data_IF_034856021060
#
_entry.id   IF_034856021060
#
_cell.length_a   1.000
_cell.length_b   1.000
_cell.length_c   1.000
_cell.angle_alpha   90.00
_cell.angle_beta   90.00
_cell.angle_gamma   90.00
#
_symmetry.space_group_name_H-M   'P 1'
#
loop_
_entity.id
_entity.type
_entity.pdbx_description
1 polymer ?
#
# COMPACT_ATOMS: atom_id res chain seq x y z
N UNK A 1 -6.44 10.10 -58.50
CA UNK A 1 -6.65 8.35 -57.86
C UNK A 1 -5.87 8.19 -57.04
N UNK A 2 -4.38 8.22 -57.46
CA UNK A 2 -3.06 7.83 -56.93
C UNK A 2 -3.05 8.53 -55.34
N UNK A 3 -2.96 10.06 -55.04
CA UNK A 3 -2.88 10.98 -53.90
C UNK A 3 -3.91 10.45 -52.92
N UNK A 4 -5.19 9.39 -53.12
CA UNK A 4 -6.28 8.83 -51.91
C UNK A 4 -6.09 7.51 -51.81
N UNK A 5 -4.99 7.06 -52.86
CA UNK A 5 -4.72 5.37 -51.95
C UNK A 5 -3.65 5.44 -51.06
N UNK A 6 -2.77 6.96 -51.49
CA UNK A 6 -1.69 7.15 -50.43
C UNK A 6 -1.85 7.65 -49.08
N UNK A 7 -3.28 8.19 -49.19
CA UNK A 7 -3.38 8.83 -47.94
C UNK A 7 -4.21 7.70 -46.42
N UNK A 8 -5.14 7.07 -47.55
CA UNK A 8 -5.56 5.86 -46.91
C UNK A 8 -4.65 4.85 -46.32
N UNK A 9 -3.77 4.83 -46.78
CA UNK A 9 -2.09 3.90 -46.49
C UNK A 9 -1.40 4.79 -45.33
N UNK A 10 -1.38 6.01 -45.45
CA UNK A 10 -0.81 6.76 -43.96
C UNK A 10 -1.92 6.78 -43.03
N UNK A 11 -2.54 7.08 -43.16
CA UNK A 11 -3.64 6.93 -42.15
C UNK A 11 -3.75 5.75 -41.25
N UNK A 12 -3.85 4.60 -42.29
CA UNK A 12 -3.99 3.03 -41.29
C UNK A 12 -2.50 2.72 -40.99
N UNK A 13 -1.55 3.27 -41.88
CA UNK A 13 -0.12 3.04 -40.78
C UNK A 13 -0.17 3.44 -39.70
N UNK A 14 -0.72 4.76 -39.18
CA UNK A 14 -0.91 6.17 -38.13
C UNK A 14 -1.53 5.33 -37.33
N UNK A 15 -2.90 4.59 -37.78
CA UNK A 15 -3.63 3.59 -36.71
C UNK A 15 -3.25 2.70 -36.12
N UNK A 16 -2.18 1.71 -37.15
CA UNK A 16 -1.71 0.68 -36.56
C UNK A 16 -0.71 1.07 -34.88
N UNK A 17 0.40 2.34 -35.85
CA UNK A 17 1.61 2.71 -35.19
C UNK A 17 0.83 3.17 -33.52
N UNK A 18 -0.65 4.05 -33.25
CA UNK A 18 -1.16 4.21 -32.36
C UNK A 18 -1.72 2.55 -31.68
N UNK A 19 -2.03 1.93 -31.95
CA UNK A 19 -2.79 0.77 -31.52
C UNK A 19 -1.40 0.03 -31.03
N UNK A 20 -0.43 -0.36 -31.77
CA UNK A 20 0.92 -0.37 -31.29
C UNK A 20 1.36 -0.03 -29.89
N UNK A 21 1.26 1.20 -29.72
CA UNK A 21 1.49 2.19 -28.66
C UNK A 21 0.44 2.21 -27.59
N UNK A 22 -0.16 1.78 -27.43
CA UNK A 22 -1.46 1.44 -26.38
C UNK A 22 -1.13 -0.07 -26.16
N UNK A 23 -1.07 -0.88 -27.39
CA UNK A 23 -0.63 -2.00 -26.18
C UNK A 23 0.62 -2.27 -25.69
N UNK A 24 1.59 -1.58 -26.39
CA UNK A 24 3.31 -1.20 -25.64
C UNK A 24 2.78 -1.23 -23.73
N UNK A 25 2.00 0.33 -24.04
CA UNK A 25 1.43 1.02 -22.66
C UNK A 25 0.68 0.49 -21.63
N UNK A 26 0.26 -0.53 -22.37
CA UNK A 26 -0.73 -1.36 -21.25
C UNK A 26 0.18 -2.65 -21.00
N UNK A 27 0.91 -3.51 -21.87
CA UNK A 27 1.99 -4.10 -20.71
C UNK A 27 3.04 -3.54 -20.20
N UNK A 28 3.60 -2.62 -20.25
CA UNK A 28 4.29 -1.85 -19.26
C UNK A 28 3.58 -1.41 -17.84
N UNK A 29 2.47 -1.30 -17.98
CA UNK A 29 1.27 -0.56 -16.42
C UNK A 29 1.24 -2.09 -15.88
N UNK A 30 0.91 -2.97 -16.78
CA UNK A 30 0.98 -4.38 -15.90
C UNK A 30 1.92 -4.80 -15.48
N UNK A 31 3.17 -4.91 -15.82
CA UNK A 31 4.15 -5.21 -15.19
C UNK A 31 4.62 -4.44 -14.03
N UNK A 32 4.14 -3.03 -13.88
CA UNK A 32 4.65 -1.92 -13.02
C UNK A 32 3.40 -2.35 -11.59
N UNK A 33 2.10 -2.74 -12.23
CA UNK A 33 0.93 -2.80 -11.35
C UNK A 33 0.11 -3.80 -10.83
N UNK A 34 0.35 -4.96 -11.66
CA UNK A 34 0.18 -6.61 -11.54
C UNK A 34 1.24 -7.22 -10.76
N UNK A 35 0.84 -7.66 -9.63
CA UNK A 35 2.17 -8.41 -8.68
C UNK A 35 2.92 -9.93 -9.51
N UNK A 36 1.32 -10.44 -10.05
CA UNK A 36 1.67 -11.83 -10.64
C UNK A 36 2.83 -11.58 -12.00
N UNK A 37 2.43 -10.52 -12.33
CA UNK A 37 3.37 -10.66 -13.52
C UNK A 37 4.82 -9.82 -13.36
N UNK A 38 4.95 -8.93 -12.15
CA UNK A 38 5.84 -8.27 -11.66
C UNK A 38 7.38 -9.78 -11.49
N UNK A 39 6.52 -10.83 -10.68
CA UNK A 39 7.65 -11.50 -10.40
C UNK A 39 8.89 -12.76 -10.92
N UNK A 40 7.66 -11.89 -12.60
CA UNK A 40 8.59 -12.19 -14.27
C UNK A 40 9.73 -11.63 -14.29
N UNK A 41 10.26 -9.94 -13.61
CA UNK A 41 11.26 -9.02 -14.17
C UNK A 41 12.14 -9.33 -13.48
N UNK A 42 12.74 -10.33 -12.82
CA UNK A 42 14.14 -10.54 -11.29
C UNK A 42 15.11 -8.91 -11.74
N UNK A 43 14.72 -8.30 -12.68
CA UNK A 43 15.26 -6.79 -12.50
C UNK A 43 15.18 -5.87 -11.62
N UNK A 44 13.86 -6.26 -10.23
CA UNK A 44 13.36 -5.10 -9.62
C UNK A 44 14.57 -5.79 -7.91
N UNK A 45 14.63 -6.95 -8.22
CA UNK A 45 15.50 -7.55 -6.98
C UNK A 45 17.17 -7.18 -6.74
N UNK A 46 17.81 -6.84 -7.99
CA UNK A 46 19.23 -6.64 -8.26
C UNK A 46 19.62 -5.54 -7.70
N UNK A 47 18.22 -4.26 -7.73
CA UNK A 47 18.49 -2.56 -7.14
C UNK A 47 18.18 -3.02 -5.86
N UNK A 48 17.73 -3.30 -5.29
CA UNK A 48 17.46 -3.39 -3.73
C UNK A 48 17.80 -3.88 -2.97
N UNK A 49 18.53 -4.93 -3.13
CA UNK A 49 19.72 -5.53 -2.12
C UNK A 49 21.03 -4.67 -1.99
N UNK A 50 21.42 -4.59 -3.30
CA UNK A 50 22.68 -4.26 -3.63
C UNK A 50 22.91 -2.94 -2.86
N UNK A 51 22.33 -1.89 -3.09
CA UNK A 51 21.83 -0.41 -3.06
C UNK A 51 21.47 -0.35 -0.75
N UNK A 52 21.12 -1.03 -0.72
CA UNK A 52 20.64 -1.37 0.91
C UNK A 52 21.65 -2.08 1.55
N UNK A 53 22.66 -2.53 1.12
CA UNK A 53 23.28 -3.69 1.77
C UNK A 53 24.89 -2.55 1.82
N UNK A 54 25.07 -1.57 0.71
CA UNK A 54 26.19 -0.49 1.07
C UNK A 54 25.74 0.46 2.03
N UNK A 55 24.59 0.64 2.36
CA UNK A 55 24.08 2.05 3.57
C UNK A 55 23.93 1.03 4.63
N UNK A 56 24.22 -0.29 5.13
CA UNK A 56 23.54 -1.15 6.41
C UNK A 56 24.92 -1.59 6.64
N UNK A 57 26.04 -1.14 6.33
CA UNK A 57 27.28 -1.66 6.94
C UNK A 57 27.60 -1.18 8.55
N UNK A 58 26.85 -1.26 9.06
CA UNK A 58 26.94 -0.99 10.73
C UNK A 58 26.38 -2.45 12.01
N UNK A 59 27.02 -2.85 12.25
CA UNK A 59 26.75 -4.24 13.06
C UNK A 59 25.57 -3.91 13.65
N UNK A 60 25.02 -2.94 14.50
CA UNK A 60 24.43 -1.95 15.59
C UNK A 60 23.06 -1.50 14.75
N UNK A 61 23.37 -1.49 13.63
CA UNK A 61 21.91 -1.37 13.20
C UNK A 61 21.03 -2.86 12.64
N UNK A 62 22.07 -3.90 11.99
CA UNK A 62 21.35 -5.39 11.92
C UNK A 62 20.75 -6.10 12.81
N UNK A 63 21.88 -5.60 14.18
CA UNK A 63 21.54 -6.51 15.38
C UNK A 63 19.78 -5.27 16.01
N UNK A 64 19.72 -4.26 15.89
CA UNK A 64 18.82 -3.60 16.64
C UNK A 64 17.68 -4.05 16.12
N UNK A 65 17.66 -4.08 14.29
CA UNK A 65 16.19 -4.45 13.30
C UNK A 65 16.30 -6.10 13.71
N UNK A 66 16.94 -6.88 14.21
CA UNK A 66 16.55 -8.19 14.58
C UNK A 66 16.43 -8.26 15.98
N UNK A 67 16.61 -7.79 16.94
CA UNK A 67 16.24 -7.24 18.04
C UNK A 67 14.36 -7.15 18.38
N UNK A 68 14.10 -5.90 17.29
CA UNK A 68 13.01 -5.85 16.89
C UNK A 68 12.20 -6.40 16.45
N UNK A 69 12.28 -7.40 15.17
CA UNK A 69 11.35 -8.32 15.13
C UNK A 69 11.67 -9.47 15.37
N UNK A 70 12.27 -9.78 16.67
CA UNK A 70 12.14 -10.93 17.27
C UNK A 70 10.88 -10.41 18.50
N UNK A 71 11.30 -9.18 19.48
CA UNK A 71 9.95 -8.30 19.70
C UNK A 71 8.53 -8.62 19.39
N UNK A 72 8.57 -7.84 18.02
CA UNK A 72 7.58 -7.69 17.14
C UNK A 72 6.99 -9.70 16.86
N UNK A 73 7.28 -10.40 16.53
CA UNK A 73 6.84 -11.79 16.47
C UNK A 73 6.55 -12.46 17.95
N UNK A 74 6.76 -12.14 18.91
CA UNK A 74 6.81 -12.41 20.16
C UNK A 74 5.65 -11.38 20.84
N UNK A 75 4.99 -10.57 20.34
CA UNK A 75 4.26 -9.39 20.35
C UNK A 75 2.87 -9.79 19.44
N UNK A 76 3.20 -10.38 17.86
CA UNK A 76 2.14 -10.91 17.60
C UNK A 76 1.42 -12.24 18.03
N UNK A 77 2.60 -12.98 18.34
CA UNK A 77 2.29 -14.78 19.31
C UNK A 77 1.20 -14.76 20.10
N UNK A 78 1.11 -13.32 20.87
CA UNK A 78 0.78 -12.99 22.28
C UNK A 78 -0.72 -12.41 22.23
N UNK A 79 -0.71 -11.40 21.48
CA UNK A 79 -1.33 -10.07 21.32
C UNK A 79 -3.02 -10.59 20.99
N UNK A 80 -3.65 -10.06 22.00
CA UNK A 80 -5.03 -10.48 21.11
C UNK A 80 -5.49 -9.61 20.29
N UNK A 81 -5.90 -10.62 18.96
CA UNK A 81 -5.88 -10.17 17.84
C UNK A 81 -7.16 -10.91 16.90
N UNK A 82 -7.42 -10.16 15.52
CA UNK A 82 -8.25 -11.19 14.92
C UNK A 82 -8.29 -10.61 13.45
N UNK A 83 -9.06 -11.72 12.74
CA UNK A 83 -8.76 -10.78 11.29
C UNK A 83 -9.87 -10.48 10.71
N UNK A 84 -9.88 -9.70 10.15
CA UNK A 84 -10.69 -8.31 9.93
C UNK A 84 -11.24 -8.39 8.03
N UNK A 85 -12.28 -8.02 7.80
CA UNK A 85 -12.61 -8.09 5.82
C UNK A 85 -13.24 -7.00 5.68
N UNK A 86 -13.35 -6.35 4.49
CA UNK A 86 -14.28 -5.59 4.22
C UNK A 86 -14.36 -5.55 2.61
N UNK A 87 -14.97 -4.78 2.18
CA UNK A 87 -15.55 -5.26 0.66
C UNK A 87 -15.54 -3.64 -0.07
N UNK A 88 -15.28 -3.92 -1.19
CA UNK A 88 -14.81 -2.71 -1.81
C UNK A 88 -16.15 -2.20 -2.71
N UNK A 89 -16.23 -1.36 -3.44
CA UNK A 89 -17.57 -0.99 -3.97
C UNK A 89 -17.62 -1.72 -5.35
N UNK A 90 -16.19 -1.91 -5.73
CA UNK A 90 -16.23 -2.83 -7.44
C UNK A 90 -15.88 -4.21 -6.64
N UNK A 91 -16.39 -4.85 -5.81
CA UNK A 91 -16.54 -6.11 -5.43
C UNK A 91 -15.57 -6.97 -4.84
N UNK A 92 -14.63 -6.07 -4.42
CA UNK A 92 -13.15 -7.15 -3.97
C UNK A 92 -13.26 -7.16 -2.13
N UNK A 93 -12.81 -8.12 -1.81
CA UNK A 93 -12.58 -8.41 -0.40
C UNK A 93 -11.13 -8.23 -0.24
N UNK A 94 -11.10 -7.12 0.64
CA UNK A 94 -9.84 -7.26 1.53
C UNK A 94 -9.89 -7.71 2.81
N UNK A 95 -8.42 -7.90 3.10
CA UNK A 95 -8.30 -8.34 4.34
C UNK A 95 -6.97 -7.84 5.59
N UNK A 96 -7.73 -7.52 6.10
CA UNK A 96 -6.90 -6.75 7.64
C UNK A 96 -6.86 -7.68 8.91
N UNK A 97 -5.63 -7.15 9.92
CA UNK A 97 -5.51 -7.57 11.00
C UNK A 97 -5.61 -6.61 12.24
N UNK A 98 -6.93 -6.77 12.65
CA UNK A 98 -6.78 -6.01 14.03
C UNK A 98 -5.87 -6.33 15.59
N UNK A 99 -5.15 -5.79 15.87
CA UNK A 99 -4.65 -6.09 17.63
C UNK A 99 -5.16 -5.06 18.59
N UNK A 100 -5.93 -5.31 20.15
CA UNK A 100 -6.40 -5.32 20.96
C UNK A 100 -5.38 -4.99 21.88
N UNK A 101 -5.68 -4.34 22.72
CA UNK A 101 -4.81 -3.42 24.23
C UNK A 101 -6.01 -3.86 25.37
N UNK A 102 -5.45 -4.24 26.64
CA UNK A 102 -6.26 -4.11 27.58
C UNK A 102 -6.85 -2.90 27.86
N UNK A 103 -8.17 -3.24 28.24
CA UNK A 103 -8.57 -1.15 28.95
C UNK A 103 -9.27 -0.53 28.08
N UNK A 104 -9.57 0.04 28.27
CA UNK A 104 -10.62 0.96 27.57
C UNK A 104 -9.94 2.26 26.67
N UNK A 105 -8.77 1.64 26.23
CA UNK A 105 -8.20 2.54 24.99
C UNK A 105 -8.84 2.86 23.87
N UNK A 106 -9.40 4.19 23.50
CA UNK A 106 -9.80 4.67 22.20
C UNK A 106 -9.07 5.18 21.32
N UNK A 107 -7.87 5.26 21.32
CA UNK A 107 -6.82 5.80 20.45
C UNK A 107 -6.76 4.07 19.85
N UNK A 108 -7.09 4.63 18.56
CA UNK A 108 -6.45 3.21 17.04
C UNK A 108 -5.23 4.01 16.36
N UNK A 109 -4.98 3.77 15.80
CA UNK A 109 -4.15 3.84 14.04
C UNK A 109 -4.42 2.45 13.31
N UNK A 110 -4.74 3.10 12.11
CA UNK A 110 -4.88 2.10 10.55
C UNK A 110 -3.62 2.66 10.17
N UNK A 111 -2.39 1.36 9.79
CA UNK A 111 -1.53 1.37 9.24
C UNK A 111 -1.32 0.72 8.10
N UNK A 112 -0.98 1.73 7.23
CA UNK A 112 -1.08 1.31 5.48
C UNK A 112 0.73 1.07 5.03
N UNK A 113 0.55 -0.33 4.50
CA UNK A 113 2.14 -0.94 3.48
C UNK A 113 2.17 -0.18 2.59
N UNK A 114 3.50 -0.55 2.41
CA UNK A 114 4.26 0.39 1.25
C UNK A 114 3.78 -0.45 -0.64
N UNK A 115 4.56 0.24 -2.04
CA UNK A 115 4.13 -0.52 -2.79
C UNK A 115 4.89 -2.01 -2.52
N UNK A 116 4.23 -2.69 -3.01
CA UNK A 116 4.46 -4.62 -3.08
C UNK A 116 4.68 -5.25 -1.64
N UNK A 117 4.17 -4.23 -0.77
CA UNK A 117 4.15 -4.67 0.66
C UNK A 117 2.98 -5.42 1.21
N UNK A 118 2.48 -5.52 2.59
CA UNK A 118 1.59 -6.30 2.80
C UNK A 118 1.50 -5.72 4.26
N UNK A 119 0.48 -6.26 4.86
CA UNK A 119 0.41 -6.13 6.90
C UNK A 119 1.36 -6.47 7.46
N UNK A 120 2.19 -7.41 7.06
CA UNK A 120 2.84 -8.31 7.99
C UNK A 120 4.16 -7.09 8.17
N UNK A 121 4.62 -6.24 6.98
CA UNK A 121 5.87 -5.41 6.88
C UNK A 121 5.49 -4.15 8.22
N UNK A 122 4.03 -3.72 8.52
CA UNK A 122 3.35 -2.78 8.86
C UNK A 122 3.47 -3.60 10.87
N UNK A 123 3.93 -5.00 10.91
CA UNK A 123 3.80 -5.28 12.25
C UNK A 123 4.91 -4.44 13.28
N UNK A 124 6.59 -4.18 12.89
CA UNK A 124 7.10 -3.45 13.41
C UNK A 124 6.61 -2.14 13.92
N UNK A 125 6.00 -1.11 13.10
CA UNK A 125 5.25 -0.39 13.63
C UNK A 125 4.02 -0.19 14.14
N UNK A 126 3.14 -1.62 13.68
CA UNK A 126 2.16 -1.72 15.14
C UNK A 126 2.17 -2.20 16.17
N UNK A 127 3.41 -2.99 16.89
CA UNK A 127 4.34 -3.21 17.73
C UNK A 127 4.51 -2.15 18.61
N UNK A 128 5.10 -0.90 18.29
CA UNK A 128 5.26 0.42 18.62
C UNK A 128 4.06 1.35 19.27
N UNK A 129 2.81 1.34 18.19
CA UNK A 129 1.66 2.03 18.66
C UNK A 129 1.44 0.87 19.76
N UNK A 130 1.50 -0.40 19.66
CA UNK A 130 0.66 -1.41 20.20
C UNK A 130 1.36 -0.88 21.74
N UNK A 131 2.80 -0.99 22.40
CA UNK A 131 3.07 -0.28 23.44
C UNK A 131 2.97 1.01 24.17
N UNK A 132 2.25 1.86 23.16
CA UNK A 132 1.77 3.69 23.52
C UNK A 132 -0.26 2.96 24.21
N UNK A 133 -0.51 1.80 23.75
CA UNK A 133 -1.51 1.52 24.36
C UNK A 133 -2.44 1.97 23.30
N UNK A 134 -2.42 2.30 21.85
CA UNK A 134 -2.78 2.27 20.63
C UNK A 134 -3.78 0.54 20.36
N UNK A 135 -5.05 0.78 20.11
CA UNK A 135 -5.91 -0.30 19.47
C UNK A 135 -4.82 0.09 17.78
N UNK A 136 -4.63 -1.26 17.16
CA UNK A 136 -3.61 -1.14 15.93
C UNK A 136 -5.04 -2.12 14.56
N UNK A 137 -4.95 -1.23 13.75
CA UNK A 137 -5.38 -2.52 12.30
C UNK A 137 -4.43 -1.89 10.91
N UNK A 138 -4.53 -3.32 10.73
CA UNK A 138 -3.31 -3.18 9.49
C UNK A 138 -4.24 -4.06 8.53
N UNK A 139 -4.35 -3.65 7.43
CA UNK A 139 -5.11 -3.77 6.07
C UNK A 139 -3.71 -4.69 5.30
N UNK A 140 -4.14 -5.80 4.53
CA UNK A 140 -3.95 -5.50 2.76
C UNK A 140 -4.43 -4.82 2.06
N UNK A 141 -3.30 -3.93 1.80
CA UNK A 141 -4.49 -2.88 0.60
C UNK A 141 -4.73 -4.01 -0.71
N UNK A 142 -5.48 -3.39 -1.80
CA UNK A 142 -6.07 -3.49 -2.85
C UNK A 142 -4.39 -4.33 -3.49
N UNK A 143 -5.01 -5.73 -4.03
CA UNK A 143 -4.26 -6.67 -4.52
C UNK A 143 -2.64 -6.84 -4.29
N UNK A 144 -2.62 -7.00 -2.84
CA UNK A 144 -1.75 -7.19 -2.01
C UNK A 144 -1.55 -8.04 -0.63
N UNK A 145 -0.64 -8.71 -0.71
CA UNK A 145 -1.10 -9.86 0.42
C UNK A 145 -1.96 -10.99 0.34
N UNK A 146 -3.17 -11.10 0.95
CA UNK A 146 -4.47 -11.92 0.80
C UNK A 146 -5.58 -11.08 0.66
N UNK A 147 -5.14 -10.03 -0.02
CA UNK A 147 -6.49 -8.72 -0.51
C UNK A 147 -6.41 -8.92 -2.01
N UNK A 148 -8.00 -9.38 -2.16
CA UNK A 148 -8.27 -9.38 -4.00
C UNK A 148 -7.96 -7.74 -4.44
N UNK A 149 -7.88 -7.65 -5.73
CA UNK A 149 -7.82 -7.02 -6.55
C UNK A 149 -7.17 -7.33 -7.87
N UNK A 150 -6.86 -6.36 -8.99
CA UNK A 150 -6.66 -6.54 -10.31
C UNK A 150 -5.26 -5.77 -10.62
N UNK A 151 -4.97 -4.59 -9.94
CA UNK A 151 -3.97 -4.58 -10.08
C UNK A 151 -3.72 -3.14 -8.46
N UNK A 152 -2.13 -2.92 -8.23
CA UNK A 152 -1.86 -2.09 -7.30
C UNK A 152 -2.44 -0.83 -7.71
N UNK A 153 -3.13 -0.41 -6.33
CA UNK A 153 -4.12 1.25 -6.81
C UNK A 153 -2.87 2.24 -6.86
N UNK A 154 -1.72 2.67 -6.23
CA UNK A 154 -0.81 3.38 -6.20
C UNK A 154 -1.05 4.56 -5.17
N UNK A 155 -1.84 4.21 -4.21
CA UNK A 155 -2.82 5.17 -3.50
C UNK A 155 -3.97 5.75 -3.75
N UNK A 156 -3.81 6.06 -4.79
CA UNK A 156 -5.45 6.59 -5.50
C UNK A 156 -6.64 5.45 -5.95
N UNK A 157 -6.43 4.95 -5.83
CA UNK A 157 -7.79 3.87 -6.01
C UNK A 157 -7.86 3.15 -4.61
N UNK A 158 -6.75 3.27 -3.43
CA UNK A 158 -6.75 2.41 -2.08
C UNK A 158 -7.35 3.59 -1.49
N UNK A 159 -7.35 5.07 -1.85
CA UNK A 159 -7.98 5.69 -0.91
C UNK A 159 -9.06 5.77 -0.59
N UNK A 160 -9.89 5.45 -1.39
CA UNK A 160 -11.69 4.70 -0.70
C UNK A 160 -11.61 3.74 -0.28
N UNK A 161 -10.97 2.68 -0.54
CA UNK A 161 -11.05 1.49 0.06
C UNK A 161 -10.64 1.39 1.69
N UNK A 162 -9.67 2.50 2.13
CA UNK A 162 -9.37 2.53 3.36
C UNK A 162 -10.40 3.41 4.02
N UNK A 163 -11.03 4.04 2.93
CA UNK A 163 -12.33 4.81 4.19
C UNK A 163 -13.03 3.61 4.97
N UNK A 164 -13.00 1.74 4.14
CA UNK A 164 -13.63 0.77 4.81
C UNK A 164 -13.12 0.66 6.17
N UNK A 165 -12.45 0.83 6.01
CA UNK A 165 -11.26 0.42 7.44
C UNK A 165 -11.37 1.15 8.51
N UNK A 166 -11.65 2.91 7.93
CA UNK A 166 -12.17 3.66 9.50
C UNK A 166 -13.69 3.58 9.66
N UNK A 167 -14.49 3.18 8.79
CA UNK A 167 -15.61 2.66 8.89
C UNK A 167 -15.68 1.55 10.05
N UNK A 168 -15.08 0.14 9.76
CA UNK A 168 -14.62 -1.01 10.73
C UNK A 168 -14.57 -0.33 12.12
N UNK A 169 -13.34 0.46 11.96
CA UNK A 169 -13.03 0.85 13.34
C UNK A 169 -13.79 1.51 13.83
N UNK A 170 -14.46 2.38 13.67
CA UNK A 170 -15.69 3.30 14.22
C UNK A 170 -17.40 2.46 14.64
N UNK A 171 -17.82 1.21 13.43
CA UNK A 171 -18.47 0.18 14.11
C UNK A 171 -17.98 -0.22 15.52
N UNK A 172 -16.53 -0.61 15.89
CA UNK A 172 -16.40 -1.38 17.15
C UNK A 172 -16.20 -0.31 18.21
N UNK A 173 -15.74 0.92 17.65
CA UNK A 173 -15.37 1.88 18.93
C UNK A 173 -16.05 3.50 18.29
N UNK A 174 -16.98 3.82 18.68
CA UNK A 174 -17.51 4.87 18.11
C UNK A 174 -17.06 6.41 18.52
N UNK A 175 -16.20 6.19 19.84
CA UNK A 175 -15.51 7.07 20.44
C UNK A 175 -13.81 7.10 20.12
N UNK A 176 -13.78 6.38 18.57
CA UNK A 176 -12.11 6.50 18.56
C UNK A 176 -11.42 7.54 17.82
N UNK A 177 -10.41 7.50 18.39
CA UNK A 177 -9.61 8.87 17.74
C UNK A 177 -8.42 8.07 17.14
N UNK A 178 -8.70 8.41 15.41
CA UNK A 178 -7.61 7.38 15.03
C UNK A 178 -6.79 8.59 14.26
N UNK A 179 -5.53 7.48 14.48
CA UNK A 179 -4.25 7.93 13.66
C UNK A 179 -4.60 7.26 12.10
N UNK A 180 -4.04 7.29 10.96
CA UNK A 180 -3.96 7.13 9.78
C UNK A 180 -2.34 7.49 9.25
N UNK A 181 -1.18 6.25 9.52
CA UNK A 181 0.03 5.90 9.52
C UNK A 181 -0.12 5.21 8.10
N UNK A 182 1.08 5.77 7.11
CA UNK A 182 1.38 5.33 5.82
C UNK A 182 2.71 5.37 5.73
N UNK A 183 3.28 4.02 5.15
CA UNK A 183 4.54 4.36 4.91
C UNK A 183 5.05 3.99 2.91
N UNK A 184 5.61 4.75 2.62
CA UNK A 184 5.34 5.29 1.29
C UNK A 184 4.49 5.24 0.22
N UNK A 185 4.15 4.12 -0.47
CA UNK A 185 3.26 4.41 -1.12
C UNK A 185 1.85 4.40 -0.11
N UNK A 186 1.41 3.80 0.98
CA UNK A 186 0.61 3.78 2.07
C UNK A 186 0.82 5.33 2.81
N UNK A 187 1.82 5.92 2.88
CA UNK A 187 1.73 7.28 2.96
C UNK A 187 1.16 8.16 2.31
N UNK A 188 1.59 7.98 1.26
CA UNK A 188 0.94 9.06 0.11
C UNK A 188 -1.06 9.14 -0.38
N UNK A 189 -0.94 7.45 -0.10
CA UNK A 189 -2.23 7.12 0.08
C UNK A 189 -3.18 7.80 1.75
N UNK A 190 -2.16 7.64 2.41
CA UNK A 190 -2.84 8.13 3.78
C UNK A 190 -3.15 10.15 4.01
N UNK A 191 -2.02 10.51 2.49
CA UNK A 191 -2.50 12.02 2.21
C UNK A 191 -3.76 12.17 1.17
N UNK A 192 -3.26 11.35 0.32
CA UNK A 192 -4.96 11.41 -0.62
C UNK A 192 -6.13 11.57 0.21
N UNK A 193 -6.16 10.27 1.22
CA UNK A 193 -7.51 10.20 2.22
C UNK A 193 -7.82 11.90 2.40
N UNK A 194 -6.80 12.55 2.94
CA UNK A 194 -7.01 13.72 3.71
C UNK A 194 -8.04 14.33 2.32
N UNK A 195 -7.93 14.24 1.37
CA UNK A 195 -8.96 14.63 0.60
C UNK A 195 -10.46 14.26 0.57
N UNK A 196 -10.45 13.26 1.08
CA UNK A 196 -12.18 12.91 1.28
C UNK A 196 -12.45 13.18 2.48
N UNK A 197 -13.54 12.87 2.52
CA UNK A 197 -14.99 13.19 3.18
C UNK A 197 -14.34 12.23 4.70
N UNK A 198 -13.14 12.55 5.44
CA UNK A 198 -12.76 11.72 6.68
C UNK A 198 -13.68 12.12 7.83
N UNK A 199 -13.69 10.95 8.53
CA UNK A 199 -14.71 11.42 9.97
C UNK A 199 -13.90 12.32 11.06
N UNK A 200 -14.72 12.61 11.97
CA UNK A 200 -14.22 14.20 12.75
C UNK A 200 -13.06 12.91 13.80
N UNK A 201 -13.45 11.30 14.00
CA UNK A 201 -12.61 10.72 14.71
C UNK A 201 -11.30 10.45 13.87
N UNK A 202 -11.12 11.75 12.75
CA UNK A 202 -9.17 11.21 12.88
C UNK A 202 -8.71 12.51 12.85
N UNK A 203 -7.72 12.44 14.07
CA UNK A 203 -7.00 12.91 14.61
C UNK A 203 -5.94 13.57 13.67
N UNK A 204 -5.23 12.91 13.43
CA UNK A 204 -3.88 13.31 12.56
C UNK A 204 -3.64 11.85 11.42
N UNK A 205 -2.83 12.35 10.58
CA UNK A 205 -2.82 11.72 9.62
C UNK A 205 -0.71 11.54 9.19
N UNK A 206 -0.44 10.62 9.31
CA UNK A 206 1.65 11.05 9.29
C UNK A 206 1.48 9.90 7.84
N UNK A 207 2.76 10.45 7.58
CA UNK A 207 3.11 10.10 6.27
C UNK A 207 4.36 10.05 6.19
N UNK A 208 4.32 8.74 5.96
CA UNK A 208 6.49 8.44 5.93
C UNK A 208 6.86 8.03 4.84
N UNK A 209 8.03 9.19 4.33
CA UNK A 209 8.59 8.51 3.39
C UNK A 209 7.77 8.37 1.71
N UNK A 210 6.49 9.44 1.84
CA UNK A 210 5.65 9.35 0.68
C UNK A 210 6.53 9.81 -0.80
N UNK A 211 5.94 9.33 -1.71
CA UNK A 211 6.40 9.84 -3.07
C UNK A 211 4.67 11.18 -3.33
N UNK A 212 5.62 11.91 -4.17
CA UNK A 212 4.35 13.03 -4.25
C UNK A 212 3.54 13.01 -5.50
N UNK A 213 4.38 12.58 -6.55
CA UNK A 213 3.41 11.66 -8.07
C UNK A 213 3.83 10.02 -8.52
N UNK A 214 3.26 9.53 -8.77
CA UNK A 214 4.01 7.77 -9.31
C UNK A 214 4.66 8.43 -10.29
N UNK A 215 4.49 9.21 -11.06
CA UNK A 215 5.33 9.82 -12.24
C UNK A 215 6.82 9.99 -12.17
N UNK A 216 6.64 10.52 -10.55
CA UNK A 216 8.31 11.02 -9.96
C UNK A 216 9.18 9.50 -9.82
N UNK A 217 8.21 8.42 -9.15
CA UNK A 217 8.90 7.09 -8.75
C UNK A 217 9.64 6.86 -9.77
N UNK A 218 8.75 5.69 -10.94
CA UNK A 218 9.20 5.25 -12.37
C UNK A 218 10.36 5.74 -13.10
N UNK A 219 10.37 7.38 -13.07
CA UNK A 219 11.39 7.93 -13.79
C UNK A 219 12.18 8.13 -12.79
N UNK A 220 12.73 7.91 -11.99
CA UNK A 220 14.11 8.15 -11.15
C UNK A 220 14.81 6.69 -10.58
N UNK A 221 13.96 5.46 -10.90
CA UNK A 221 14.33 4.32 -10.79
C UNK A 221 14.98 3.88 -12.40
#
# INVERSE_FOLDING_TARGET
MRKKKWIKRLAAAVLILLALLVLASNIVVDLALVPEKMEQTQAFEDITEDSYEALVKTDDIEQNKMASLEKTEKWVRSADSEEVSVTTKDGYRLLGRAFYQEGESHDWVLLLHGYTGWKEEMYPIAFEYAERGYQVLVPDMRCSGESEGDFIGMGWTDRKDNLLWLQTILKKDKNARIVIHGQSMGGACALMMTGEDLPDNVKAVVSDSAYTDAYSIFKSS
#
